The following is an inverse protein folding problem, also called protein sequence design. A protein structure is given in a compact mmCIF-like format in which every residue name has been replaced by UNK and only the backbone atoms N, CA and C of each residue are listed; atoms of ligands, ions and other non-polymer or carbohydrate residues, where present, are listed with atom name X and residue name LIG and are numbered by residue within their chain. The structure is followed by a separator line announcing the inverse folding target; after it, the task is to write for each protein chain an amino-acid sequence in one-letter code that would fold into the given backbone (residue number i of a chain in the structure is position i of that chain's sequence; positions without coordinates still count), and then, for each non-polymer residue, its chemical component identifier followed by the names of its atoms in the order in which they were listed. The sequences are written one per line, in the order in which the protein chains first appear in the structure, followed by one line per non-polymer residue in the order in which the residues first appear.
data_IF_440016579709
#
_entry.id   IF_440016579709
#
_cell.length_a   1.000
_cell.length_b   1.000
_cell.length_c   1.000
_cell.angle_alpha   90.00
_cell.angle_beta   90.00
_cell.angle_gamma   90.00
#
_symmetry.space_group_name_H-M   'P 1'
#
loop_
_entity.id
_entity.type
_entity.pdbx_description
1 polymer ?
#
# COMPACT_ATOMS: atom_id res chain seq x y z
N UNK A 1 0.98 -0.67 -12.33
CA UNK A 1 0.03 0.26 -11.95
C UNK A 1 -0.40 0.99 -13.03
N UNK A 2 -1.45 0.40 -13.42
CA UNK A 2 -2.18 1.42 -14.69
C UNK A 2 -3.19 2.24 -14.19
N UNK A 3 -3.58 3.34 -14.53
CA UNK A 3 -5.18 4.51 -14.42
C UNK A 3 -5.96 4.00 -15.20
N UNK A 4 -7.24 4.04 -14.85
CA UNK A 4 -7.86 4.42 -15.95
C UNK A 4 -8.30 4.70 -17.27
N UNK A 5 -7.40 5.89 -17.23
CA UNK A 5 -6.58 6.43 -18.53
C UNK A 5 -5.49 5.85 -19.31
N UNK A 6 -5.30 4.56 -18.80
CA UNK A 6 -4.19 3.61 -19.17
C UNK A 6 -3.03 3.98 -19.00
N UNK A 7 -2.76 5.08 -18.34
CA UNK A 7 -0.96 5.21 -17.87
C UNK A 7 -0.56 4.31 -16.98
N UNK A 8 0.66 4.21 -17.31
CA UNK A 8 1.56 3.65 -16.15
C UNK A 8 2.10 4.54 -14.87
N UNK A 9 1.67 4.39 -13.67
CA UNK A 9 1.94 5.27 -12.44
C UNK A 9 2.48 4.07 -11.45
N UNK A 10 3.16 3.00 -11.80
CA UNK A 10 4.27 2.18 -11.31
C UNK A 10 5.11 2.56 -10.43
N UNK A 11 5.94 3.33 -11.21
CA UNK A 11 7.10 4.39 -10.36
C UNK A 11 6.87 5.15 -9.26
N UNK A 12 5.60 6.19 -9.46
CA UNK A 12 4.97 7.04 -8.59
C UNK A 12 5.09 6.54 -7.45
N UNK A 13 3.85 5.43 -7.40
CA UNK A 13 3.86 4.61 -6.13
C UNK A 13 4.99 3.92 -5.18
N UNK A 14 5.48 3.44 -6.24
CA UNK A 14 6.94 2.75 -5.63
C UNK A 14 7.95 4.03 -4.77
N UNK A 15 8.08 4.64 -5.54
CA UNK A 15 8.43 6.08 -5.31
C UNK A 15 7.94 6.74 -3.51
N UNK A 16 6.60 6.79 -3.74
CA UNK A 16 5.94 6.87 -3.12
C UNK A 16 6.22 6.56 -1.44
N UNK A 17 5.78 4.71 -1.35
CA UNK A 17 6.26 3.86 -1.03
C UNK A 17 7.70 3.91 0.33
N UNK A 18 8.94 4.41 -0.65
CA UNK A 18 9.69 4.33 -0.35
C UNK A 18 10.51 5.66 0.43
N UNK A 19 9.99 6.51 0.02
CA UNK A 19 9.68 8.18 0.83
C UNK A 19 9.34 7.86 1.83
N UNK A 20 7.93 6.86 2.09
CA UNK A 20 7.06 6.86 3.25
C UNK A 20 8.17 6.12 4.22
N UNK A 21 8.67 4.86 3.53
CA UNK A 21 9.59 3.96 4.37
C UNK A 21 10.94 4.49 4.90
N UNK A 22 11.48 5.55 4.27
CA UNK A 22 12.25 6.55 4.96
C UNK A 22 12.05 7.36 5.87
N UNK A 23 11.31 7.93 6.54
CA UNK A 23 10.35 8.64 7.11
C UNK A 23 10.13 7.51 8.14
N UNK A 24 9.31 6.65 8.23
CA UNK A 24 9.18 5.51 9.30
C UNK A 24 10.22 4.86 9.60
N UNK A 25 10.96 5.12 9.17
CA UNK A 25 12.67 4.68 9.46
C UNK A 25 13.28 5.65 10.18
N UNK A 26 13.40 6.83 10.04
CA UNK A 26 14.00 7.98 10.45
C UNK A 26 13.16 8.25 11.87
N UNK A 27 12.05 8.02 12.00
CA UNK A 27 11.05 7.65 13.48
C UNK A 27 11.32 6.62 14.11
N UNK A 28 11.98 5.63 13.98
CA UNK A 28 11.80 4.28 14.03
C UNK A 28 10.64 3.90 14.19
N UNK A 29 9.38 4.10 13.60
CA UNK A 29 7.76 3.28 14.35
C UNK A 29 8.13 2.32 13.49
N UNK A 30 7.35 1.28 14.49
CA UNK A 30 7.21 -0.25 14.44
C UNK A 30 6.12 -0.51 13.87
N UNK A 31 5.02 0.26 13.85
CA UNK A 31 3.58 0.33 13.33
C UNK A 31 3.31 1.29 12.73
N UNK A 32 2.08 0.79 11.22
CA UNK A 32 1.74 1.81 10.40
C UNK A 32 0.16 1.64 10.42
N UNK A 33 -0.75 2.30 10.33
CA UNK A 33 -1.97 2.56 10.13
C UNK A 33 -2.47 2.91 9.29
N UNK A 34 -3.34 2.10 7.98
CA UNK A 34 -3.22 1.54 6.46
C UNK A 34 -4.64 2.26 6.51
N UNK A 35 -4.74 2.64 5.07
CA UNK A 35 -6.43 3.01 4.76
C UNK A 35 -6.52 1.41 3.61
N UNK A 36 -7.42 1.01 4.08
CA UNK A 36 -8.01 -0.97 3.18
C UNK A 36 -8.51 -0.26 2.03
N UNK A 37 -8.35 -1.14 1.30
CA UNK A 37 -8.42 -1.33 -0.47
C UNK A 37 -7.88 -0.39 -1.75
N UNK A 38 -6.89 0.15 -0.72
CA UNK A 38 -5.90 1.39 -1.60
C UNK A 38 -4.72 0.21 -2.42
N UNK A 39 -4.44 0.23 -3.67
CA UNK A 39 -3.22 -0.13 -4.60
C UNK A 39 -2.17 0.10 -3.90
N UNK A 40 -2.06 0.98 -3.02
CA UNK A 40 -0.59 1.79 -1.84
C UNK A 40 -0.78 0.87 -0.47
N UNK A 41 -1.91 1.43 0.32
CA UNK A 41 -2.05 1.37 1.42
C UNK A 41 -2.78 -0.35 2.03
N UNK A 42 -3.73 -0.90 1.17
CA UNK A 42 -4.45 -2.22 1.22
C UNK A 42 -3.73 -2.98 1.89
N UNK A 43 -4.06 -3.70 3.17
CA UNK A 43 -3.20 -4.58 4.01
C UNK A 43 -3.62 -5.83 3.81
N UNK A 44 -4.85 -6.28 3.14
CA UNK A 44 -5.63 -7.20 3.18
C UNK A 44 -6.01 -7.41 1.97
N UNK A 45 -6.91 -6.62 1.40
CA UNK A 45 -7.30 -6.50 0.11
C UNK A 45 -6.86 -5.30 -0.82
N UNK A 46 -7.12 -5.34 -2.11
CA UNK A 46 -6.63 -4.69 -2.94
C UNK A 46 -7.59 -4.60 -4.36
N UNK A 47 -7.37 -3.92 -5.04
CA UNK A 47 -8.73 -3.73 -6.37
C UNK A 47 -7.62 -4.80 -7.19
N UNK A 48 -8.63 -5.65 -8.43
CA UNK A 48 -8.27 -6.46 -8.89
C UNK A 48 -7.62 -6.09 -10.42
N UNK A 49 -7.60 -5.01 -10.68
CA UNK A 49 -6.90 -3.87 -11.76
C UNK A 49 -7.93 -4.45 -12.66
N UNK A 50 -8.83 -4.83 -12.47
CA UNK A 50 -9.83 -4.79 -13.99
C UNK A 50 -10.86 -3.28 -13.95
N UNK A 51 -10.80 -2.18 -12.94
CA UNK A 51 -11.68 -1.32 -13.16
C UNK A 51 -12.99 -1.25 -12.68
N UNK A 52 -13.82 -2.76 -12.09
CA UNK A 52 -14.90 -3.08 -12.33
C UNK A 52 -15.14 -2.87 -10.38
N UNK A 53 -14.30 -2.89 -9.64
CA UNK A 53 -14.96 -2.19 -7.94
C UNK A 53 -14.32 -3.40 -7.25
N UNK A 54 -13.82 -4.65 -8.20
CA UNK A 54 -13.89 -5.80 -7.45
C UNK A 54 -12.89 -5.62 -6.32
N UNK A 55 -12.51 -6.61 -5.16
CA UNK A 55 -11.46 -6.72 -4.59
C UNK A 55 -10.86 -8.31 -4.47
N UNK A 56 -9.56 -8.77 -4.50
CA UNK A 56 -9.14 -9.47 -4.19
C UNK A 56 -7.70 -9.76 -2.97
N UNK A 57 -7.93 -10.47 -2.42
CA UNK A 57 -6.94 -11.00 -1.58
C UNK A 57 -5.10 -10.29 -1.89
N UNK A 58 -5.05 -9.33 -1.03
CA UNK A 58 -3.58 -8.57 -1.65
C UNK A 58 -3.37 -7.33 -1.17
N UNK A 59 -2.07 -7.19 -1.59
CA UNK A 59 -1.27 -5.55 -0.15
C UNK A 59 -0.82 -5.26 -1.46
N UNK A 60 -1.26 -3.79 -0.79
CA UNK A 60 -0.76 -2.47 -1.64
C UNK A 60 0.95 -2.33 -1.61
N UNK A 61 1.16 -1.87 -2.58
CA UNK A 61 2.83 -1.39 -2.43
C UNK A 61 3.36 -0.98 -1.07
N UNK A 62 3.13 -0.24 -0.66
CA UNK A 62 3.37 0.76 0.71
C UNK A 62 3.37 -0.32 1.95
N UNK A 63 2.24 -0.67 2.10
CA UNK A 63 1.92 -2.14 3.07
C UNK A 63 2.49 -3.14 2.65
N UNK A 64 3.06 -3.79 1.28
CA UNK A 64 4.21 -4.68 0.94
C UNK A 64 5.19 -4.63 1.56
N UNK A 65 5.95 -3.06 1.54
CA UNK A 65 7.13 -2.49 1.32
C UNK A 65 7.48 -2.50 2.94
N UNK A 66 6.28 -1.43 4.11
CA UNK A 66 6.97 -2.09 5.54
C UNK A 66 6.77 -3.09 5.97
N UNK A 67 6.01 -3.98 5.54
CA UNK A 67 5.84 -5.19 6.25
C UNK A 67 7.12 -6.24 5.73
N UNK A 68 7.71 -6.16 4.81
CA UNK A 68 8.96 -6.72 4.40
C UNK A 68 10.35 -5.67 5.26
N UNK A 69 10.00 -4.49 5.15
CA UNK A 69 11.09 -3.62 6.64
C UNK A 69 10.84 -3.66 8.31
N UNK A 70 9.76 -4.79 8.57
CA UNK A 70 9.71 -5.19 9.84
C UNK A 70 9.02 -4.05 10.49
N UNK A 71 8.13 -3.40 9.74
CA UNK A 71 7.09 -2.54 10.55
C UNK A 71 5.85 -3.57 10.35
N UNK A 72 5.19 -3.67 11.18
CA UNK A 72 3.69 -4.08 11.59
C UNK A 72 2.89 -2.81 10.61
N UNK A 73 1.73 -4.10 10.00
CA UNK A 73 0.68 -3.09 9.28
C UNK A 73 -0.72 -3.20 9.53
N UNK A 74 -1.49 -2.30 9.78
CA UNK A 74 -2.96 -2.24 10.36
C UNK A 74 -3.83 -1.67 9.66
N UNK A 75 -5.16 -2.24 8.92
CA UNK A 75 -6.36 -1.68 8.45
C UNK A 75 -6.72 -0.80 9.31
N UNK A 76 -7.76 0.30 9.29
CA UNK A 76 -8.67 0.93 9.97
C UNK A 76 -9.78 0.01 10.44
N UNK A 77 -9.99 -1.21 9.72
CA UNK A 77 -10.97 -2.35 10.49
C UNK A 77 -10.92 -3.22 11.34
N UNK A 78 -9.09 -3.17 12.28
CA UNK A 78 -8.59 -4.19 12.87
C UNK A 78 -8.74 -3.49 14.06
N UNK A 79 -9.02 -2.27 14.20
CA UNK A 79 -9.12 -1.14 15.65
C UNK A 79 -10.69 -1.50 15.96
#
# INVERSE_FOLDING_TARGET
MISCEDKDVTENFIKGAEESLKIAKMFNCKQALLKEGSPSCGCNLIYDGTFTGNKISGMGVTAALFKENNIEVFSEKEL
#
